data_IF_653185878145
#
_entry.id   IF_653185878145
#
_cell.length_a   1.000
_cell.length_b   1.000
_cell.length_c   1.000
_cell.angle_alpha   90.00
_cell.angle_beta   90.00
_cell.angle_gamma   90.00
#
_symmetry.space_group_name_H-M   'P 1'
#
loop_
_entity.id
_entity.type
_entity.pdbx_description
1 polymer ?
#
# COMPACT_ATOMS: atom_id res chain seq x y z
N UNK A 1 -8.71 10.43 -12.79
CA UNK A 1 -7.37 9.83 -13.32
C UNK A 1 -7.39 9.14 -14.51
N UNK A 2 -6.66 10.00 -15.53
CA UNK A 2 -6.84 9.49 -16.69
C UNK A 2 -6.20 8.43 -17.50
N UNK A 3 -5.21 7.59 -16.75
CA UNK A 3 -4.91 6.50 -16.94
C UNK A 3 -3.78 6.18 -15.96
N UNK A 4 -4.30 5.15 -14.98
CA UNK A 4 -3.35 4.48 -13.66
C UNK A 4 -2.55 3.44 -14.42
N UNK A 5 -2.33 3.35 -15.70
CA UNK A 5 -0.97 2.53 -16.03
C UNK A 5 0.10 3.16 -16.44
N UNK A 6 -0.47 4.43 -17.09
CA UNK A 6 0.56 5.74 -17.28
C UNK A 6 1.55 5.83 -15.92
N UNK A 7 0.48 6.07 -14.66
CA UNK A 7 0.98 6.48 -13.64
C UNK A 7 2.17 5.22 -12.92
N UNK A 8 1.69 4.35 -12.88
CA UNK A 8 2.60 3.22 -12.82
C UNK A 8 3.86 2.74 -13.44
N UNK A 9 4.15 3.39 -14.54
CA UNK A 9 4.91 3.06 -15.45
C UNK A 9 5.79 4.57 -14.98
N UNK A 10 5.37 5.31 -14.64
CA UNK A 10 6.57 6.83 -14.12
C UNK A 10 6.86 6.62 -12.67
N UNK A 11 6.03 6.09 -12.11
CA UNK A 11 6.72 6.40 -10.69
C UNK A 11 7.92 4.97 -9.88
N UNK A 12 8.14 4.41 -10.55
CA UNK A 12 9.49 3.32 -10.40
C UNK A 12 9.12 2.24 -9.86
N UNK A 13 10.03 1.65 -9.19
CA UNK A 13 10.03 0.49 -8.44
C UNK A 13 9.45 0.67 -6.83
N UNK A 14 9.92 1.59 -6.44
CA UNK A 14 10.03 2.44 -5.13
C UNK A 14 8.53 3.06 -4.32
N UNK A 15 7.49 3.01 -4.48
CA UNK A 15 6.42 3.79 -4.12
C UNK A 15 5.39 3.35 -3.02
N UNK A 16 5.08 4.96 -2.09
CA UNK A 16 4.17 4.84 -1.00
C UNK A 16 2.94 5.50 -1.82
N UNK A 17 2.39 4.61 -1.46
CA UNK A 17 0.66 4.93 -1.62
C UNK A 17 -0.15 5.46 -0.46
N UNK A 18 -0.49 6.28 -0.31
CA UNK A 18 -1.06 6.81 0.92
C UNK A 18 -2.21 7.14 1.12
N UNK A 19 -3.53 6.39 2.17
CA UNK A 19 -4.46 6.39 2.13
C UNK A 19 -5.04 5.93 0.93
N UNK A 20 -4.87 4.61 0.65
CA UNK A 20 -5.15 3.68 -0.53
C UNK A 20 -6.44 3.71 -0.49
N UNK A 21 -7.63 3.43 0.50
CA UNK A 21 -8.82 3.78 0.49
C UNK A 21 -9.97 4.40 0.11
N UNK A 22 -9.14 5.65 -0.58
CA UNK A 22 -9.74 6.61 -1.17
C UNK A 22 -10.21 6.28 -2.64
N UNK A 23 -8.94 5.63 -3.52
CA UNK A 23 -9.04 5.29 -4.58
C UNK A 23 -8.68 3.35 -4.30
N UNK A 24 -9.74 2.99 -4.34
CA UNK A 24 -9.85 0.96 -4.29
C UNK A 24 -9.54 0.47 -5.42
N UNK A 25 -9.78 1.31 -6.89
CA UNK A 25 -9.75 0.66 -8.06
C UNK A 25 -8.40 0.76 -8.33
N UNK A 26 -7.59 1.36 -7.64
CA UNK A 26 -5.93 1.09 -8.00
C UNK A 26 -5.07 -0.08 -7.92
N UNK A 27 -5.86 -1.15 -6.74
CA UNK A 27 -5.28 -2.45 -6.43
C UNK A 27 -5.11 -3.06 -7.61
N UNK A 28 -6.19 -3.26 -8.63
CA UNK A 28 -5.90 -3.78 -9.80
C UNK A 28 -4.89 -3.62 -10.31
N UNK A 29 -4.19 -2.31 -10.50
CA UNK A 29 -3.32 -1.88 -11.12
C UNK A 29 -1.97 -2.59 -10.20
N UNK A 30 -1.93 -2.07 -9.10
CA UNK A 30 -0.58 -2.59 -8.44
C UNK A 30 -0.57 -4.16 -8.35
N UNK A 31 -1.56 -4.81 -8.67
CA UNK A 31 -1.85 -6.37 -9.25
C UNK A 31 -0.79 -6.41 -10.06
N UNK A 32 -1.32 -5.48 -11.37
CA UNK A 32 -1.04 -6.14 -12.49
C UNK A 32 0.73 -5.59 -12.68
N UNK A 33 1.16 -4.65 -12.21
CA UNK A 33 2.73 -4.09 -11.57
C UNK A 33 3.45 -5.44 -10.93
N UNK A 34 2.95 -5.58 -9.89
CA UNK A 34 3.38 -6.84 -9.29
C UNK A 34 4.01 -7.80 -10.25
N UNK A 35 2.67 -8.73 -10.96
CA UNK A 35 2.71 -9.40 -11.69
C UNK A 35 3.97 -9.18 -13.05
N UNK A 36 3.97 -8.31 -13.51
CA UNK A 36 4.86 -7.97 -14.57
C UNK A 36 6.82 -8.27 -14.10
N UNK A 37 7.11 -7.65 -12.76
CA UNK A 37 8.30 -8.19 -11.79
C UNK A 37 8.07 -8.62 -10.89
N UNK A 38 7.60 -9.69 -10.59
CA UNK A 38 7.48 -10.67 -9.52
C UNK A 38 8.98 -10.99 -8.81
N UNK A 39 10.30 -10.51 -9.77
CA UNK A 39 11.52 -10.64 -8.70
C UNK A 39 12.03 -9.63 -7.84
N UNK A 40 11.11 -8.61 -8.30
CA UNK A 40 11.59 -7.53 -7.49
C UNK A 40 10.58 -7.37 -6.23
N UNK A 41 10.73 -7.21 -5.16
CA UNK A 41 10.32 -7.51 -3.83
C UNK A 41 9.90 -5.84 -3.42
N UNK A 42 9.07 -5.60 -2.27
CA UNK A 42 9.13 -4.00 -1.86
C UNK A 42 8.53 -2.76 -2.48
N UNK A 43 8.38 -3.21 -3.88
CA UNK A 43 8.22 -1.94 -4.51
C UNK A 43 6.65 -1.04 -4.40
N UNK A 44 6.14 -1.38 -3.45
CA UNK A 44 4.35 -0.85 -3.10
C UNK A 44 4.79 -1.09 -1.18
N UNK A 45 5.05 0.68 -0.73
CA UNK A 45 4.25 0.34 0.42
C UNK A 45 3.29 0.56 0.38
N UNK A 46 1.64 0.45 1.20
CA UNK A 46 0.18 0.97 1.39
C UNK A 46 0.30 1.21 2.51
N UNK A 47 -0.47 2.38 3.08
CA UNK A 47 -0.88 2.94 3.98
C UNK A 47 -2.10 3.04 3.87
N UNK A 48 -2.86 2.99 5.15
CA UNK A 48 -4.35 3.73 5.20
C UNK A 48 -4.91 3.48 6.11
N UNK A 49 -5.66 4.16 7.32
CA UNK A 49 -6.42 4.14 8.52
C UNK A 49 -7.04 3.82 8.36
N UNK A 50 -8.17 2.92 7.14
CA UNK A 50 -9.40 2.19 7.77
C UNK A 50 -8.98 0.58 7.29
N UNK A 51 -8.81 -0.28 8.53
CA UNK A 51 -7.27 -1.31 8.20
C UNK A 51 -9.21 -2.27 7.44
N UNK A 52 -9.80 -2.44 7.81
CA UNK A 52 -11.04 -3.39 7.46
C UNK A 52 -11.31 -3.58 5.93
N UNK A 53 -11.65 -2.45 5.61
CA UNK A 53 -12.05 -2.21 4.06
C UNK A 53 -10.80 -2.29 3.06
N UNK A 54 -9.27 -1.99 3.78
CA UNK A 54 -8.19 -2.10 2.96
C UNK A 54 -7.83 -3.80 3.05
N UNK A 55 -7.95 -4.58 4.02
CA UNK A 55 -7.41 -5.95 4.37
C UNK A 55 -8.55 -6.86 3.66
N UNK A 56 -10.14 -6.36 3.36
CA UNK A 56 -10.75 -7.56 2.90
C UNK A 56 -10.71 -7.13 1.35
N UNK A 57 -10.04 -5.96 0.66
CA UNK A 57 -10.21 -5.82 -0.48
C UNK A 57 -9.07 -6.40 -1.30
N UNK A 58 -7.50 -5.74 -0.95
CA UNK A 58 -6.39 -5.79 -0.51
C UNK A 58 -6.03 -7.24 -0.37
N UNK A 59 -6.26 -8.07 0.54
CA UNK A 59 -5.80 -9.64 1.01
C UNK A 59 -6.14 -10.65 0.21
N UNK A 60 -7.67 -10.30 -0.92
CA UNK A 60 -7.94 -11.39 -1.59
C UNK A 60 -7.25 -11.02 -3.11
N UNK A 61 -7.19 -10.01 -3.19
CA UNK A 61 -6.63 -9.88 -4.28
C UNK A 61 -5.28 -9.48 -4.32
N UNK A 62 -4.52 -9.60 -3.63
CA UNK A 62 -3.14 -9.80 -3.41
C UNK A 62 -2.64 -10.78 -2.58
N UNK A 63 -3.22 -11.96 -2.37
CA UNK A 63 -2.81 -13.40 -1.49
C UNK A 63 -1.52 -13.91 -1.74
N UNK A 64 -0.54 -13.70 -0.99
CA UNK A 64 1.09 -14.63 -1.56
C UNK A 64 2.32 -13.77 -1.46
N UNK A 65 1.47 -11.92 -1.91
CA UNK A 65 1.92 -11.01 -2.84
C UNK A 65 2.28 -9.82 -1.49
N UNK A 66 1.70 -9.86 -0.50
CA UNK A 66 1.90 -8.74 0.36
C UNK A 66 2.16 -9.05 1.76
N UNK A 67 2.69 -8.48 2.86
CA UNK A 67 2.40 -8.34 4.18
C UNK A 67 1.69 -7.38 4.67
N UNK A 68 0.92 -7.91 5.21
CA UNK A 68 -0.02 -6.44 6.09
C UNK A 68 0.38 -6.62 7.58
N UNK A 69 0.80 -4.99 8.04
CA UNK A 69 1.53 -5.03 9.01
C UNK A 69 0.38 -3.80 9.84
N UNK A 70 -0.37 -3.66 10.97
CA UNK A 70 -1.09 -3.17 11.74
C UNK A 70 0.06 -2.07 12.79
N UNK A 71 0.51 -1.11 12.63
CA UNK A 71 0.94 -0.44 13.41
C UNK A 71 -0.03 0.15 14.69
N UNK A 72 0.29 -0.06 15.76
CA UNK A 72 -0.30 0.49 16.77
C UNK A 72 -0.38 2.02 17.08
N UNK A 73 -1.47 2.53 17.99
CA UNK A 73 -0.92 3.79 18.03
C UNK A 73 -0.03 4.25 18.98
N UNK A 74 1.02 5.46 19.28
CA UNK A 74 2.21 5.47 19.81
C UNK A 74 1.87 5.14 21.79
N UNK A 75 2.34 4.73 22.10
CA UNK A 75 2.83 4.60 23.78
C UNK A 75 2.87 5.50 23.94
N UNK A 76 2.56 5.91 25.36
CA UNK A 76 3.08 7.15 26.07
C UNK A 76 3.96 7.24 26.52
N UNK A 77 4.99 6.25 26.22
CA UNK A 77 6.44 7.04 26.35
C UNK A 77 7.24 7.51 24.92
N UNK A 78 6.57 6.90 23.61
CA UNK A 78 6.98 7.39 22.14
C UNK A 78 6.16 8.44 21.82
N UNK A 79 4.81 8.68 22.61
CA UNK A 79 4.10 10.24 22.41
C UNK A 79 5.30 10.93 22.76
N UNK A 80 5.86 10.98 24.00
CA UNK A 80 6.51 11.79 24.74
C UNK A 80 7.95 12.54 23.85
N UNK A 81 8.52 11.42 23.37
CA UNK A 81 9.42 11.66 22.16
C UNK A 81 9.17 12.40 20.56
N UNK A 82 7.68 11.94 20.43
CA UNK A 82 7.52 12.22 18.63
C UNK A 82 7.30 14.05 18.91
N UNK A 83 6.74 14.41 20.10
CA UNK A 83 6.78 15.55 20.93
C UNK A 83 7.81 16.67 20.91
N UNK A 84 9.06 16.17 20.84
CA UNK A 84 10.30 17.03 21.03
C UNK A 84 10.89 17.38 20.18
#
# INVERSE_FOLDING_TARGET
MTDPKLFFDSVGDNVILDEIQYVPQIVTYIKIAIDEKKNVKGRFIITGSQQFHLIKNLGDSLAGRIAIFELMPFSYNEKEQAIK
#
